data_IF_666468176993
#
_entry.id   IF_666468176993
#
_cell.length_a   1.000
_cell.length_b   1.000
_cell.length_c   1.000
_cell.angle_alpha   90.00
_cell.angle_beta   90.00
_cell.angle_gamma   90.00
#
_symmetry.space_group_name_H-M   'P 1'
#
loop_
_entity.id
_entity.type
_entity.pdbx_description
1 polymer ?
#
# COMPACT_ATOMS: atom_id res chain seq x y z
N UNK A 1 -0.98 1.02 12.33
CA UNK A 1 -1.27 1.98 11.26
C UNK A 1 -2.56 2.24 10.54
N UNK A 2 -3.13 3.29 10.83
CA UNK A 2 -4.83 3.64 10.81
C UNK A 2 -5.09 4.75 9.63
N UNK A 3 -5.11 3.26 8.49
CA UNK A 3 -5.92 4.77 7.52
C UNK A 3 -7.44 4.68 7.10
N UNK A 4 -8.71 3.47 7.80
CA UNK A 4 -9.36 3.79 7.98
C UNK A 4 -9.85 3.19 9.59
N UNK A 5 -10.85 4.12 10.17
CA UNK A 5 -11.43 3.89 11.12
C UNK A 5 -13.24 3.19 11.35
N UNK A 6 -13.72 3.17 10.14
CA UNK A 6 -14.73 2.87 9.70
C UNK A 6 -15.29 1.45 10.36
N UNK A 7 -16.41 1.31 10.34
CA UNK A 7 -16.94 -0.44 10.77
C UNK A 7 -16.37 -1.02 9.76
N UNK A 8 -16.19 -1.14 8.46
CA UNK A 8 -16.45 -2.37 7.65
C UNK A 8 -14.08 -2.01 7.48
N UNK A 9 -13.46 -1.84 8.38
CA UNK A 9 -12.24 -1.90 8.02
C UNK A 9 -11.23 -3.54 8.47
N UNK A 10 -10.27 -4.02 7.52
CA UNK A 10 -9.84 -4.69 7.83
C UNK A 10 -8.96 -5.04 8.73
N UNK A 11 -8.52 -5.48 9.19
CA UNK A 11 -6.46 -5.99 9.71
C UNK A 11 -5.93 -6.29 8.52
N UNK A 12 -4.93 -5.36 8.27
CA UNK A 12 -3.76 -6.53 6.91
C UNK A 12 -2.57 -6.37 7.62
N UNK A 13 -2.21 -7.67 7.90
CA UNK A 13 -0.73 -7.74 7.94
C UNK A 13 0.70 -7.87 7.42
N UNK A 14 1.07 -6.65 7.33
CA UNK A 14 2.40 -6.72 6.68
C UNK A 14 4.34 -7.35 7.38
N UNK A 15 4.40 -8.07 6.75
CA UNK A 15 5.64 -8.49 7.18
C UNK A 15 6.80 -8.86 6.01
N UNK A 16 8.06 -8.96 6.35
CA UNK A 16 8.98 -9.26 4.73
C UNK A 16 10.32 -9.64 5.96
N UNK A 17 11.09 -10.57 4.96
CA UNK A 17 12.12 -11.55 5.85
C UNK A 17 13.64 -10.71 5.52
N UNK A 18 13.01 -9.62 4.89
CA UNK A 18 14.27 -8.43 4.44
C UNK A 18 14.30 -7.78 4.72
N UNK A 19 14.82 -6.40 5.82
CA UNK A 19 14.52 -5.11 6.37
C UNK A 19 14.63 -4.31 5.17
N UNK A 20 13.67 -3.60 5.16
CA UNK A 20 12.93 -2.43 4.78
C UNK A 20 13.13 -1.27 5.30
N UNK A 21 13.35 -0.18 4.31
CA UNK A 21 13.56 1.06 5.48
C UNK A 21 12.90 1.97 4.65
N UNK A 22 12.39 3.34 5.13
CA UNK A 22 11.71 4.47 4.93
C UNK A 22 10.05 4.05 4.63
N UNK A 23 9.38 3.25 5.46
CA UNK A 23 8.39 2.80 4.34
C UNK A 23 7.39 3.68 5.14
N UNK A 24 6.39 3.67 4.07
CA UNK A 24 5.23 4.61 3.85
C UNK A 24 4.21 4.63 3.47
N UNK A 25 3.05 4.33 4.46
CA UNK A 25 1.62 3.52 4.15
C UNK A 25 0.81 5.07 3.43
N UNK A 26 0.25 4.96 2.20
CA UNK A 26 -0.38 5.82 1.45
C UNK A 26 -1.89 5.65 1.36
N UNK A 27 -3.25 6.83 1.53
CA UNK A 27 -4.51 6.90 1.17
C UNK A 27 -4.11 7.13 -0.25
N UNK A 28 -4.81 6.16 -1.59
CA UNK A 28 -4.14 6.45 -2.51
C UNK A 28 -6.00 6.96 -3.36
N UNK A 29 -5.78 8.48 -3.83
CA UNK A 29 -6.62 8.41 -4.72
C UNK A 29 -6.29 8.70 -6.68
N UNK A 30 -6.79 7.68 -6.62
CA UNK A 30 -6.48 7.39 -8.79
C UNK A 30 -6.85 8.73 -9.46
N UNK A 31 -5.85 9.30 -10.19
CA UNK A 31 -6.25 10.83 -11.03
C UNK A 31 -6.75 9.58 -12.73
N UNK A 32 -5.60 9.47 -13.15
CA UNK A 32 -5.67 9.01 -14.17
C UNK A 32 -4.95 7.66 -14.93
N UNK A 33 -5.07 7.02 -15.74
CA UNK A 33 -4.39 5.70 -16.61
C UNK A 33 -3.64 6.48 -17.62
N UNK A 34 -2.05 6.42 -17.98
CA UNK A 34 -1.62 7.00 -18.91
C UNK A 34 -1.81 5.70 -20.52
N UNK A 35 -1.11 6.61 -21.37
CA UNK A 35 -0.82 5.60 -22.33
C UNK A 35 -0.92 3.97 -22.26
N UNK A 36 0.48 3.94 -21.47
CA UNK A 36 0.70 2.58 -21.50
C UNK A 36 -0.42 1.60 -20.02
N UNK A 37 -1.35 1.98 -19.98
CA UNK A 37 -2.20 1.47 -19.19
C UNK A 37 -2.20 1.39 -17.65
N UNK A 38 -1.12 2.60 -17.22
CA UNK A 38 -0.41 1.64 -16.10
C UNK A 38 -1.42 3.46 -14.93
N UNK A 39 -1.69 2.53 -13.86
CA UNK A 39 -2.67 4.13 -12.73
C UNK A 39 -1.69 4.76 -12.27
N UNK A 40 -2.12 5.93 -12.36
CA UNK A 40 -1.22 7.38 -11.71
C UNK A 40 -2.56 7.84 -10.63
N UNK A 41 -1.47 7.77 -9.43
CA UNK A 41 -2.20 8.05 -8.05
C UNK A 41 -1.87 9.40 -7.53
N UNK A 42 -2.46 10.10 -6.68
CA UNK A 42 -2.03 10.52 -5.56
C UNK A 42 -2.07 9.90 -4.14
N UNK A 43 -0.77 10.82 -3.35
CA UNK A 43 -0.77 9.57 -2.62
C UNK A 43 -0.82 10.33 -1.00
N UNK A 44 -1.09 10.24 0.14
CA UNK A 44 -1.35 11.35 1.30
C UNK A 44 -0.64 10.26 2.20
N UNK A 45 0.28 10.52 2.75
CA UNK A 45 0.81 9.60 4.07
C UNK A 45 -0.05 9.65 4.88
N UNK A 46 -0.25 8.44 5.32
CA UNK A 46 -0.98 8.36 6.88
C UNK A 46 -0.02 8.04 7.44
N UNK A 47 1.07 7.13 7.53
CA UNK A 47 1.95 6.42 8.70
C UNK A 47 3.65 6.54 7.77
N UNK A 48 4.19 6.67 8.46
CA UNK A 48 5.61 6.43 8.16
C UNK A 48 6.22 5.60 9.32
N UNK A 49 7.36 4.44 8.73
CA UNK A 49 7.75 3.74 9.80
C UNK A 49 9.80 3.48 9.03
N UNK A 50 10.40 4.26 9.96
CA UNK A 50 12.31 3.99 9.82
C UNK A 50 12.18 2.30 9.38
N UNK A 51 11.88 1.69 9.91
CA UNK A 51 11.98 0.09 9.00
C UNK A 51 10.70 -0.64 9.20
N UNK A 52 10.35 -1.53 8.40
CA UNK A 52 9.77 -3.08 8.41
C UNK A 52 10.56 -4.62 8.51
N UNK A 53 10.71 -5.02 9.31
CA UNK A 53 11.02 -6.30 9.36
C UNK A 53 10.64 -7.44 10.25
N UNK A 54 11.35 -9.07 9.93
CA UNK A 54 9.86 -10.05 10.60
C UNK A 54 9.72 -9.59 12.19
N UNK A 55 10.85 -9.07 12.85
CA UNK A 55 10.62 -8.88 14.27
C UNK A 55 9.65 -7.56 14.63
N UNK A 56 9.95 -6.48 13.36
CA UNK A 56 8.86 -5.87 13.52
C UNK A 56 7.84 -5.15 12.43
N UNK A 57 6.59 -6.44 12.59
CA UNK A 57 5.97 -6.33 11.70
C UNK A 57 4.76 -4.88 11.73
N UNK A 58 3.99 -4.93 10.55
CA UNK A 58 2.99 -3.54 10.78
C UNK A 58 1.84 -4.41 10.19
N UNK A 59 0.82 -3.79 11.27
CA UNK A 59 -0.90 -3.74 11.04
C UNK A 59 -1.14 -2.56 10.52
N UNK A 60 -1.57 -2.86 9.35
CA UNK A 60 -2.59 -1.10 9.08
C UNK A 60 -4.15 -2.18 8.96
N UNK A 61 -5.02 -0.86 9.55
CA UNK A 61 -6.48 -0.72 9.40
C UNK A 61 -6.64 0.01 8.46
N UNK A 62 -7.68 -0.93 7.12
CA UNK A 62 -8.00 -0.02 6.05
C UNK A 62 -9.47 -0.69 5.22
N UNK A 63 -9.84 -0.58 4.59
CA UNK A 63 -10.97 -0.79 4.05
C UNK A 63 -10.60 -0.73 3.16
N UNK A 64 -11.18 -1.79 1.86
CA UNK A 64 -10.51 -2.18 0.27
C UNK A 64 -12.09 -1.91 -0.55
N UNK A 65 -12.05 -0.81 -1.06
CA UNK A 65 -13.30 -0.40 -2.03
C UNK A 65 -12.94 -0.53 -3.28
N UNK A 66 -13.55 -1.40 -3.70
CA UNK A 66 -13.75 -1.92 -4.93
C UNK A 66 -12.60 -2.63 -5.32
N UNK A 67 -12.11 -2.54 -6.97
CA UNK A 67 -11.10 -3.33 -7.15
C UNK A 67 -9.93 -2.13 -8.00
N UNK A 68 -10.14 -1.23 -7.53
CA UNK A 68 -8.97 -0.07 -7.90
C UNK A 68 -8.38 0.04 -6.16
N UNK A 69 -6.91 0.49 -5.88
CA UNK A 69 -6.54 0.22 -4.75
C UNK A 69 -6.52 1.94 -4.33
N UNK A 70 -7.39 1.98 -2.70
CA UNK A 70 -7.20 2.75 -2.40
C UNK A 70 -6.41 2.98 -1.21
N UNK A 71 -5.25 1.64 -1.04
CA UNK A 71 -4.22 2.20 0.13
C UNK A 71 -2.93 1.49 -0.87
N UNK A 72 -1.53 2.60 -0.38
CA UNK A 72 -0.37 1.85 -0.96
C UNK A 72 0.72 2.06 0.28
N UNK A 73 1.72 1.23 -0.50
CA UNK A 73 3.26 1.07 0.61
C UNK A 73 3.91 1.47 -0.32
N UNK A 74 4.91 2.25 0.29
CA UNK A 74 6.06 2.23 -0.27
C UNK A 74 7.33 1.98 0.81
N UNK A 75 8.43 1.46 0.52
CA UNK A 75 9.32 1.33 0.76
C UNK A 75 10.72 1.43 -0.20
N UNK A 76 11.99 1.90 0.67
CA UNK A 76 13.01 1.44 0.29
C UNK A 76 14.16 0.20 0.21
N UNK A 77 14.74 -0.05 -0.98
CA UNK A 77 15.59 -1.63 -0.42
C UNK A 77 16.72 -0.83 -1.17
N UNK A 78 17.97 -0.72 -0.14
CA UNK A 78 18.96 0.15 -0.94
C UNK A 78 18.98 1.45 -1.02
N UNK A 79 18.83 1.75 -2.47
CA UNK A 79 18.90 3.67 -3.02
C UNK A 79 17.54 3.30 -3.69
N UNK A 80 17.08 2.16 -4.18
CA UNK A 80 16.02 1.92 -5.13
C UNK A 80 14.88 2.31 -4.13
N UNK A 81 13.38 3.42 -4.75
CA UNK A 81 12.11 3.59 -3.94
C UNK A 81 11.68 2.63 -4.85
N UNK A 82 10.55 1.91 -4.09
CA UNK A 82 9.37 0.99 -4.73
C UNK A 82 7.81 1.37 -4.25
N UNK A 83 7.05 1.43 -4.97
CA UNK A 83 5.60 2.04 -4.76
C UNK A 83 4.29 0.99 -4.80
N UNK A 84 3.84 0.52 -4.09
CA UNK A 84 2.76 -0.52 -4.65
C UNK A 84 1.21 0.11 -4.63
N UNK A 85 0.23 0.14 -4.67
CA UNK A 85 -1.25 -0.33 -4.62
C UNK A 85 -1.26 -1.66 -3.70
N UNK A 86 -2.38 -1.42 -2.65
CA UNK A 86 -2.78 -3.29 -1.86
C UNK A 86 -3.90 -2.99 -2.41
N UNK A 87 -4.11 -4.58 -3.14
CA UNK A 87 -5.53 -4.72 -4.16
C UNK A 87 -6.00 -5.97 -3.68
N UNK A 88 -6.86 -6.24 -4.26
CA UNK A 88 -7.54 -7.43 -3.87
C UNK A 88 -7.85 -8.22 -4.72
N UNK A 89 -7.74 -9.43 -5.33
CA UNK A 89 -8.00 -10.59 -6.20
C UNK A 89 -9.74 -10.53 -5.73
N UNK A 90 -10.52 -10.39 -6.82
CA UNK A 90 -11.98 -10.33 -7.07
C UNK A 90 -12.16 -11.85 -7.47
N UNK A 91 -11.22 -13.14 -7.79
CA UNK A 91 -11.66 -14.15 -7.56
C UNK A 91 -11.52 -14.62 -6.50
N UNK A 92 -10.89 -14.58 -5.26
CA UNK A 92 -10.58 -15.61 -4.29
C UNK A 92 -10.42 -14.60 -3.22
N UNK A 93 -10.17 -13.01 -3.51
CA UNK A 93 -10.32 -12.09 -1.98
C UNK A 93 -8.61 -12.36 -0.97
N UNK A 94 -7.95 -12.95 -2.17
CA UNK A 94 -6.42 -12.30 -1.72
C UNK A 94 -5.48 -11.31 -1.93
N UNK A 95 -4.86 -10.84 -0.99
CA UNK A 95 -4.70 -9.45 -1.19
C UNK A 95 -3.05 -9.56 -2.09
N UNK A 96 -2.55 -8.48 -3.27
CA UNK A 96 -2.01 -8.99 -4.31
C UNK A 96 -1.17 -7.43 -3.68
N UNK A 97 0.51 -6.89 -4.53
CA UNK A 97 0.76 -6.19 -4.58
C UNK A 97 0.39 -5.53 -5.75
N UNK A 98 0.50 -4.62 -6.26
CA UNK A 98 0.38 -4.00 -7.68
C UNK A 98 1.12 -2.45 -8.18
N UNK A 99 2.22 -2.66 -8.84
CA UNK A 99 3.10 -1.31 -9.09
C UNK A 99 1.85 -0.42 -9.83
N UNK A 100 2.31 1.04 -9.13
CA UNK A 100 1.88 1.99 -9.06
C UNK A 100 2.59 3.51 -9.47
N UNK A 101 2.13 4.62 -10.04
CA UNK A 101 3.27 5.94 -9.66
C UNK A 101 2.60 6.72 -8.58
N UNK A 102 2.78 7.22 -8.17
CA UNK A 102 2.55 8.42 -7.68
C UNK A 102 3.13 9.42 -8.31
N UNK A 103 2.17 10.41 -7.78
CA UNK A 103 2.26 12.03 -7.93
C UNK A 103 2.16 12.85 -7.25
#
# INVERSE_FOLDING_TARGET
>A
CVVDDGEYQIPVFLQTEIPLTDVSIYRLTMDHVDESGTAIFHGETECNLPELNIQKPLVIRMTMVGTVPNVGIGYSLGEQRYTYGIAMSGMDGSLYLEEIILE
#
